data_IF_517201948538
#
_entry.id   IF_517201948538
#
_cell.length_a   1.000
_cell.length_b   1.000
_cell.length_c   1.000
_cell.angle_alpha   90.00
_cell.angle_beta   90.00
_cell.angle_gamma   90.00
#
_symmetry.space_group_name_H-M   'P 1'
#
loop_
_entity.id
_entity.type
_entity.pdbx_description
1 polymer ?
#
# COMPACT_ATOMS: atom_id res chain seq x y z
N UNK A 1 -54.61 60.58 -50.08
CA UNK A 1 -53.35 60.02 -50.15
C UNK A 1 -53.07 58.21 -49.61
N UNK A 2 -53.12 57.37 -50.26
CA UNK A 2 -52.51 55.91 -49.38
C UNK A 2 -53.30 55.47 -48.68
N UNK A 3 -53.77 54.73 -48.69
CA UNK A 3 -53.66 52.96 -48.35
C UNK A 3 -52.51 52.51 -47.76
N UNK A 4 -52.46 51.53 -47.19
CA UNK A 4 -52.35 50.26 -46.93
C UNK A 4 -52.89 49.23 -46.01
N UNK A 5 -53.59 48.63 -46.61
CA UNK A 5 -53.85 47.33 -45.28
C UNK A 5 -53.02 46.46 -45.32
N UNK A 6 -52.38 46.15 -43.94
CA UNK A 6 -51.36 45.16 -43.15
C UNK A 6 -51.80 43.97 -43.22
N UNK A 7 -52.13 42.65 -43.80
CA UNK A 7 -52.93 41.35 -43.40
C UNK A 7 -51.31 41.03 -42.28
N UNK A 8 -51.55 41.20 -40.87
CA UNK A 8 -51.11 39.68 -40.41
C UNK A 8 -50.86 38.63 -40.52
N UNK A 9 -50.12 37.90 -41.19
CA UNK A 9 -50.12 36.76 -41.78
C UNK A 9 -49.08 35.96 -40.77
N UNK A 10 -49.83 35.05 -39.85
CA UNK A 10 -49.17 34.05 -39.40
C UNK A 10 -48.24 33.24 -39.67
N UNK A 11 -46.97 33.24 -39.48
CA UNK A 11 -45.83 32.03 -39.91
C UNK A 11 -45.65 31.30 -38.22
N UNK A 12 -46.37 30.50 -37.81
CA UNK A 12 -46.26 29.44 -36.89
C UNK A 12 -45.34 28.42 -37.14
N UNK A 13 -44.10 28.32 -37.55
CA UNK A 13 -42.99 27.28 -37.84
C UNK A 13 -43.21 26.46 -36.46
N UNK A 14 -43.97 25.41 -36.26
CA UNK A 14 -43.76 24.34 -35.56
C UNK A 14 -42.81 23.06 -36.33
N UNK A 15 -41.21 23.33 -35.75
CA UNK A 15 -40.23 22.43 -35.83
C UNK A 15 -41.01 21.60 -34.48
N UNK A 16 -41.38 21.16 -35.27
CA UNK A 16 -42.00 19.06 -34.63
C UNK A 16 -40.19 18.95 -34.77
N UNK A 17 -39.07 19.15 -34.15
CA UNK A 17 -38.32 17.92 -33.73
C UNK A 17 -38.79 16.41 -33.45
N UNK A 18 -39.13 15.69 -33.90
CA UNK A 18 -39.21 14.74 -33.67
C UNK A 18 -38.14 13.98 -32.66
N UNK A 19 -38.34 14.26 -31.79
CA UNK A 19 -37.66 13.61 -30.40
C UNK A 19 -38.20 12.32 -30.29
N UNK A 20 -37.34 11.34 -31.33
CA UNK A 20 -37.83 9.97 -31.58
C UNK A 20 -37.27 9.96 -29.98
N UNK A 21 -38.06 9.05 -28.90
CA UNK A 21 -37.76 8.62 -27.63
C UNK A 21 -37.20 7.65 -27.88
N UNK A 22 -36.13 7.63 -28.40
CA UNK A 22 -34.99 6.04 -28.12
C UNK A 22 -35.36 5.72 -26.81
N UNK A 23 -36.19 4.39 -26.98
CA UNK A 23 -36.40 4.03 -25.49
C UNK A 23 -34.71 2.86 -25.18
N UNK A 24 -34.16 3.69 -24.04
CA UNK A 24 -32.73 3.16 -23.91
C UNK A 24 -32.78 1.61 -23.62
N UNK A 25 -32.25 0.84 -24.05
CA UNK A 25 -32.33 -0.55 -23.77
C UNK A 25 -31.56 -1.12 -22.59
N UNK A 26 -32.08 -1.48 -21.80
CA UNK A 26 -31.41 -2.20 -20.77
C UNK A 26 -31.08 -3.51 -20.44
N UNK A 27 -29.86 -3.90 -20.16
CA UNK A 27 -28.72 -5.22 -20.15
C UNK A 27 -28.49 -5.45 -19.07
N UNK A 28 -28.14 -6.72 -18.81
CA UNK A 28 -27.54 -7.24 -17.86
C UNK A 28 -26.38 -8.32 -18.00
N UNK A 29 -25.34 -8.17 -17.16
CA UNK A 29 -24.19 -9.70 -16.88
C UNK A 29 -24.23 -9.71 -16.01
N UNK A 30 -24.23 -11.56 -15.48
CA UNK A 30 -24.10 -12.09 -14.31
C UNK A 30 -22.97 -12.19 -14.17
N UNK A 31 -22.14 -12.21 -12.81
CA UNK A 31 -21.12 -11.87 -12.68
C UNK A 31 -20.90 -12.59 -11.51
N UNK A 32 -19.78 -13.71 -11.59
CA UNK A 32 -19.61 -14.91 -10.25
C UNK A 32 -18.41 -14.88 -9.65
N UNK A 33 -18.39 -15.37 -8.63
CA UNK A 33 -17.32 -15.23 -7.88
C UNK A 33 -16.80 -16.11 -6.74
N UNK A 34 -15.76 -17.18 -6.58
CA UNK A 34 -16.07 -18.02 -5.89
C UNK A 34 -14.14 -18.18 -5.83
N UNK A 35 -14.73 -17.25 -4.14
CA UNK A 35 -13.32 -17.63 -3.11
C UNK A 35 -12.04 -18.43 -2.94
N UNK A 36 -12.79 -19.69 -2.95
CA UNK A 36 -11.54 -21.20 -2.99
C UNK A 36 -11.25 -20.84 -1.34
N UNK A 37 -10.24 -21.46 -0.80
CA UNK A 37 -9.44 -21.35 0.31
C UNK A 37 -9.28 -20.01 0.94
N UNK A 38 -9.56 -19.30 0.32
CA UNK A 38 -9.08 -17.99 0.72
C UNK A 38 -9.79 -17.37 1.73
N UNK A 39 -9.11 -16.47 2.89
CA UNK A 39 -10.04 -15.66 3.72
C UNK A 39 -9.10 -14.21 3.72
N UNK A 40 -10.11 -13.44 3.54
CA UNK A 40 -10.14 -11.90 2.88
C UNK A 40 -10.63 -10.91 4.09
N UNK A 41 -10.15 -9.82 4.62
CA UNK A 41 -11.05 -8.87 4.87
C UNK A 41 -11.48 -7.36 3.77
N UNK A 42 -12.70 -7.03 3.92
CA UNK A 42 -12.61 -5.97 3.24
C UNK A 42 -11.82 -6.07 1.62
N UNK A 43 -12.62 -7.40 0.85
CA UNK A 43 -11.44 -7.88 -0.41
C UNK A 43 -12.00 -6.34 -1.49
N UNK A 44 -11.08 -6.64 -2.58
CA UNK A 44 -11.02 -6.11 -3.45
C UNK A 44 -11.32 -6.95 -4.46
N UNK A 45 -12.64 -6.98 -5.52
CA UNK A 45 -12.92 -7.60 -6.65
C UNK A 45 -12.45 -7.20 -7.98
N UNK A 46 -12.40 -7.80 -8.98
CA UNK A 46 -11.62 -7.33 -9.96
C UNK A 46 -12.68 -8.38 -11.40
N UNK A 47 -13.68 -8.03 -12.25
CA UNK A 47 -14.09 -9.03 -12.90
C UNK A 47 -13.90 -8.06 -14.66
N UNK A 48 -13.36 -8.71 -15.61
CA UNK A 48 -13.10 -8.59 -16.87
C UNK A 48 -14.39 -8.54 -17.58
N UNK A 49 -15.06 -7.64 -18.26
CA UNK A 49 -16.01 -7.46 -18.81
C UNK A 49 -16.64 -7.22 -20.50
N UNK A 50 -16.84 -8.15 -21.47
CA UNK A 50 -16.73 -7.59 -22.50
C UNK A 50 -18.23 -7.81 -22.74
N UNK A 51 -18.88 -6.46 -23.09
CA UNK A 51 -19.86 -6.21 -23.66
C UNK A 51 -20.53 -6.57 -24.94
N UNK A 52 -19.42 -6.63 -25.87
CA UNK A 52 -19.97 -6.93 -27.33
C UNK A 52 -20.72 -5.68 -28.10
N UNK A 53 -21.06 -4.63 -27.56
CA UNK A 53 -21.58 -3.61 -27.92
C UNK A 53 -21.25 -1.99 -27.51
N UNK A 54 -21.88 -1.29 -27.91
CA UNK A 54 -21.73 0.18 -27.20
C UNK A 54 -22.52 0.49 -26.01
N UNK A 55 -22.21 0.75 -25.13
CA UNK A 55 -23.27 0.76 -23.48
C UNK A 55 -22.46 2.37 -22.82
N UNK A 56 -23.59 2.49 -22.18
CA UNK A 56 -23.55 4.06 -21.35
C UNK A 56 -22.68 3.38 -20.05
N UNK A 57 -21.09 3.99 -20.14
CA UNK A 57 -20.39 3.43 -18.96
C UNK A 57 -21.21 4.26 -17.70
N UNK A 58 -21.32 5.19 -17.77
CA UNK A 58 -21.88 6.16 -16.69
C UNK A 58 -23.57 5.34 -16.05
N UNK A 59 -24.04 4.30 -16.52
CA UNK A 59 -25.26 3.99 -16.02
C UNK A 59 -25.53 2.72 -15.42
N UNK A 60 -23.73 2.07 -15.28
CA UNK A 60 -23.33 0.91 -14.53
C UNK A 60 -24.12 0.97 -13.24
N UNK A 61 -24.54 -0.06 -12.78
CA UNK A 61 -25.07 -0.33 -11.21
C UNK A 61 -25.11 -2.34 -11.10
N UNK A 62 -24.09 -2.12 -9.99
CA UNK A 62 -23.47 -3.63 -9.51
C UNK A 62 -24.85 -4.52 -8.48
N UNK A 63 -25.36 -4.94 -8.58
CA UNK A 63 -26.07 -5.33 -7.35
C UNK A 63 -25.74 -6.83 -7.19
N UNK A 64 -25.62 -7.17 -5.82
CA UNK A 64 -25.31 -8.38 -4.73
C UNK A 64 -26.66 -9.08 -5.17
N UNK A 65 -27.20 -10.39 -5.65
CA UNK A 65 -28.21 -10.99 -5.90
C UNK A 65 -28.87 -12.16 -5.05
N UNK A 66 -28.15 -12.14 -4.22
CA UNK A 66 -28.85 -12.70 -2.61
C UNK A 66 -29.68 -11.34 -1.62
N UNK A 67 -29.50 -10.33 -1.67
CA UNK A 67 -30.47 -8.92 -0.83
C UNK A 67 -30.64 -8.21 -2.02
N UNK A 68 -30.31 -8.18 -3.06
CA UNK A 68 -30.24 -7.19 -4.52
C UNK A 68 -29.70 -6.10 -3.96
N UNK A 69 -29.12 -6.16 -3.30
CA UNK A 69 -28.20 -4.85 -2.70
C UNK A 69 -27.52 -4.06 -3.98
N UNK A 70 -27.58 -2.64 -4.26
CA UNK A 70 -26.70 -1.69 -4.70
C UNK A 70 -25.27 -1.93 -3.98
N UNK A 71 -24.28 -2.16 -5.21
CA UNK A 71 -22.91 -2.29 -4.61
C UNK A 71 -22.19 -1.14 -5.38
N UNK A 72 -21.14 -0.22 -4.19
CA UNK A 72 -20.72 0.91 -5.41
C UNK A 72 -19.38 0.07 -6.15
N UNK A 73 -19.23 0.20 -7.40
CA UNK A 73 -18.07 -0.53 -8.58
C UNK A 73 -18.12 0.72 -9.18
N UNK A 74 -16.41 0.66 -9.91
CA UNK A 74 -15.47 1.42 -10.30
C UNK A 74 -15.44 0.76 -11.61
N UNK A 75 -15.96 1.31 -12.87
CA UNK A 75 -15.14 0.57 -14.26
C UNK A 75 -13.83 1.44 -14.87
N UNK A 76 -13.20 0.71 -15.40
CA UNK A 76 -11.68 1.40 -16.25
C UNK A 76 -12.34 0.65 -17.58
N UNK A 77 -12.09 1.58 -18.80
CA UNK A 77 -12.21 0.82 -19.99
C UNK A 77 -10.89 0.72 -20.40
N UNK A 78 -10.38 -0.73 -20.88
CA UNK A 78 -9.23 -1.15 -21.49
C UNK A 78 -9.35 -1.29 -23.05
N UNK A 79 -10.45 -1.42 -23.75
CA UNK A 79 -10.59 -2.06 -24.90
C UNK A 79 -11.90 -0.87 -25.34
N UNK A 80 -12.14 -1.23 -26.95
CA UNK A 80 -13.78 -0.82 -27.30
C UNK A 80 -14.91 -1.78 -27.07
N UNK A 81 -15.46 -1.59 -26.18
CA UNK A 81 -16.53 -2.43 -25.51
C UNK A 81 -16.35 -3.46 -24.35
N UNK A 82 -14.70 -3.21 -24.12
CA UNK A 82 -14.41 -4.46 -22.68
C UNK A 82 -13.63 -2.90 -21.84
N UNK A 83 -13.41 -3.65 -20.69
CA UNK A 83 -13.08 -3.02 -19.64
C UNK A 83 -12.81 -3.81 -18.55
N UNK A 84 -12.04 -3.68 -16.84
CA UNK A 84 -12.31 -4.29 -15.91
C UNK A 84 -13.52 -3.50 -14.97
N UNK A 85 -14.24 -4.34 -13.95
CA UNK A 85 -15.21 -4.08 -13.26
C UNK A 85 -14.29 -4.43 -11.77
N UNK A 86 -14.29 -2.88 -10.70
CA UNK A 86 -13.74 -3.66 -9.88
C UNK A 86 -15.14 -2.94 -7.98
N UNK A 87 -14.85 -3.40 -7.77
CA UNK A 87 -15.58 -3.51 -6.35
C UNK A 87 -14.96 -3.62 -4.95
N UNK A 88 -15.64 -3.15 -3.90
CA UNK A 88 -15.55 -3.69 -2.53
C UNK A 88 -16.45 -5.19 -2.16
N UNK A 89 -15.99 -6.11 -1.70
CA UNK A 89 -16.75 -6.83 -0.40
C UNK A 89 -16.33 -6.69 1.37
N UNK A 90 -17.31 -5.57 1.73
CA UNK A 90 -17.02 -5.39 2.95
C UNK A 90 -16.95 -6.77 3.79
N UNK A 91 -16.16 -6.45 4.89
CA UNK A 91 -15.91 -7.34 6.08
C UNK A 91 -15.32 -8.76 5.67
N UNK A 92 -15.14 -9.29 6.80
CA UNK A 92 -14.58 -10.81 6.81
C UNK A 92 -15.61 -11.90 5.70
N UNK A 93 -14.63 -12.23 4.96
CA UNK A 93 -14.85 -13.27 3.89
C UNK A 93 -14.31 -14.45 4.16
N UNK A 94 -15.27 -15.15 3.84
CA UNK A 94 -14.78 -16.83 4.28
C UNK A 94 -14.36 -17.54 2.99
N UNK A 95 -14.02 -18.77 3.50
CA UNK A 95 -13.07 -19.95 2.65
C UNK A 95 -14.12 -20.32 1.96
N UNK A 96 -14.43 -20.75 0.67
CA UNK A 96 -15.30 -21.68 -0.34
C UNK A 96 -16.45 -20.67 -0.57
N UNK A 97 -16.73 -19.45 -0.69
CA UNK A 97 -17.55 -18.31 -0.48
C UNK A 97 -18.02 -18.21 -1.86
N UNK A 98 -19.21 -18.67 -2.53
CA UNK A 98 -19.66 -17.97 -3.84
C UNK A 98 -20.90 -17.26 -3.72
N UNK A 99 -20.24 -15.72 -4.31
CA UNK A 99 -21.07 -14.43 -4.64
C UNK A 99 -21.44 -14.72 -6.56
N UNK A 100 -22.91 -14.31 -6.27
CA UNK A 100 -23.53 -13.42 -7.78
C UNK A 100 -23.88 -12.24 -7.75
N UNK A 101 -23.49 -12.01 -8.81
CA UNK A 101 -23.54 -10.23 -9.03
C UNK A 101 -24.48 -10.15 -10.41
N UNK A 102 -25.07 -8.90 -10.43
CA UNK A 102 -25.78 -8.85 -11.85
C UNK A 102 -25.45 -7.25 -11.49
N UNK A 103 -24.45 -6.80 -12.91
CA UNK A 103 -24.56 -5.66 -13.35
C UNK A 103 -25.14 -5.29 -14.82
N UNK A 104 -26.21 -3.84 -14.08
CA UNK A 104 -27.16 -3.72 -15.22
C UNK A 104 -26.55 -2.11 -15.65
N UNK A 105 -26.82 -2.49 -17.29
CA UNK A 105 -26.26 -1.32 -17.99
C UNK A 105 -27.24 -0.76 -19.09
N UNK A 106 -27.23 0.76 -19.34
CA UNK A 106 -28.38 0.50 -20.54
C UNK A 106 -27.56 0.94 -21.77
N UNK A 107 -28.16 0.52 -22.76
CA UNK A 107 -27.46 0.75 -24.26
C UNK A 107 -27.22 2.58 -24.46
N UNK A 108 -26.08 3.03 -25.17
CA UNK A 108 -25.86 4.62 -25.50
C UNK A 108 -24.08 4.45 -25.72
N UNK A 109 -23.72 5.57 -25.85
CA UNK A 109 -22.55 6.04 -26.66
C UNK A 109 -21.30 5.66 -25.73
N UNK A 110 -20.25 4.57 -26.10
CA UNK A 110 -19.07 4.23 -25.33
C UNK A 110 -18.20 5.70 -25.10
N UNK A 111 -17.47 5.49 -23.79
CA UNK A 111 -16.28 6.31 -23.64
C UNK A 111 -15.19 5.55 -23.25
N UNK A 112 -14.27 6.11 -23.05
CA UNK A 112 -13.43 5.45 -23.14
C UNK A 112 -12.48 6.40 -21.95
N UNK A 113 -13.30 6.86 -20.51
CA UNK A 113 -12.76 7.28 -19.75
C UNK A 113 -13.81 6.34 -18.64
N UNK A 114 -12.79 6.09 -17.84
CA UNK A 114 -13.34 5.43 -16.62
C UNK A 114 -14.30 6.20 -15.81
N UNK A 115 -15.30 5.29 -15.40
CA UNK A 115 -16.46 5.60 -14.26
C UNK A 115 -16.73 5.13 -13.57
N UNK A 116 -17.82 5.75 -12.05
CA UNK A 116 -18.68 4.88 -11.08
C UNK A 116 -17.86 5.36 -10.19
N UNK A 117 -17.62 4.52 -8.64
CA UNK A 117 -17.30 5.69 -7.39
C UNK A 117 -15.97 5.41 -7.11
N UNK A 118 -15.42 7.07 -6.84
CA UNK A 118 -14.43 7.47 -6.54
C UNK A 118 -13.54 6.57 -5.49
N UNK A 119 -14.57 6.17 -4.48
CA UNK A 119 -13.84 5.45 -3.71
C UNK A 119 -13.29 3.82 -3.91
N UNK A 120 -13.63 3.65 -4.83
CA UNK A 120 -13.32 2.23 -5.46
C UNK A 120 -11.90 2.17 -5.85
N UNK A 121 -11.86 3.64 -7.21
CA UNK A 121 -10.78 3.99 -7.72
C UNK A 121 -9.48 4.37 -7.35
N UNK A 122 -9.95 4.80 -5.47
CA UNK A 122 -8.75 5.67 -4.97
C UNK A 122 -8.26 4.39 -4.10
N UNK A 123 -9.02 2.97 -4.01
CA UNK A 123 -8.92 1.89 -3.18
C UNK A 123 -8.01 1.59 -4.95
N UNK A 124 -8.08 0.50 -5.21
CA UNK A 124 -7.07 0.49 -6.35
C UNK A 124 -6.31 1.40 -7.06
N UNK A 125 -6.27 2.64 -7.30
CA UNK A 125 -5.25 3.24 -7.54
C UNK A 125 -4.18 3.81 -6.21
N UNK A 126 -4.74 3.01 -4.60
CA UNK A 126 -3.25 3.18 -3.75
C UNK A 126 -2.43 2.07 -4.07
N UNK A 127 -1.43 2.89 -3.95
CA UNK A 127 0.01 2.43 -4.26
C UNK A 127 0.09 1.22 -3.53
N UNK A 128 1.00 -0.21 -3.91
CA UNK A 128 0.30 -1.05 -3.20
C UNK A 128 1.66 -1.17 -1.78
N UNK A 129 2.97 -0.41 -2.29
CA UNK A 129 3.99 0.04 -0.83
C UNK A 129 3.21 1.34 -0.45
N UNK A 130 3.40 0.95 0.92
CA UNK A 130 3.46 2.48 1.32
C UNK A 130 4.40 3.48 1.96
N UNK A 131 5.57 2.74 1.58
CA UNK A 131 7.07 3.18 2.00
C UNK A 131 7.26 3.68 0.90
N UNK A 132 8.37 5.58 0.92
CA UNK A 132 8.54 5.83 -0.34
C UNK A 132 9.88 5.20 -0.74
N UNK A 133 10.44 5.37 -1.26
CA UNK A 133 11.90 4.75 -2.42
C UNK A 133 12.14 3.80 -0.93
N UNK A 134 11.83 2.32 -0.99
CA UNK A 134 11.35 1.48 -0.19
C UNK A 134 12.10 0.54 -1.08
N UNK A 135 13.15 0.28 -2.30
CA UNK A 135 13.95 -0.09 -2.70
C UNK A 135 15.24 0.52 -2.56
N UNK A 136 15.44 1.56 -2.38
CA UNK A 136 16.48 2.58 -1.95
C UNK A 136 17.63 2.78 -3.58
N UNK A 137 16.62 2.89 -4.01
CA UNK A 137 17.24 2.77 -6.04
C UNK A 137 17.13 4.11 -6.16
N UNK A 138 16.26 5.23 -5.63
CA UNK A 138 16.49 6.59 -5.97
C UNK A 138 17.53 7.68 -5.06
N UNK A 139 18.51 7.09 -5.28
CA UNK A 139 19.78 7.53 -4.21
C UNK A 139 19.42 9.49 -3.73
N UNK A 140 19.10 10.34 -5.11
CA UNK A 140 18.85 11.62 -4.72
C UNK A 140 17.26 12.24 -3.65
N UNK A 141 16.93 10.75 -3.31
CA UNK A 141 15.83 10.83 -2.08
C UNK A 141 16.66 10.57 -0.95
N UNK A 142 17.89 10.32 -1.00
CA UNK A 142 18.10 9.57 -0.11
C UNK A 142 19.57 10.42 0.89
N UNK A 143 19.34 10.99 2.39
CA UNK A 143 20.12 11.80 2.55
C UNK A 143 20.91 11.43 3.50
N UNK A 144 22.65 11.62 3.69
CA UNK A 144 23.19 11.75 5.14
C UNK A 144 22.95 13.01 6.15
N UNK A 145 22.58 14.21 5.55
CA UNK A 145 22.09 15.67 6.26
C UNK A 145 20.60 16.00 5.77
N UNK A 146 20.06 16.33 6.81
CA UNK A 146 18.64 16.65 6.90
C UNK A 146 18.42 18.21 5.99
N UNK A 147 19.28 18.12 4.96
CA UNK A 147 18.57 19.49 4.18
C UNK A 147 18.83 18.82 3.00
N UNK A 148 17.21 19.49 2.86
CA UNK A 148 16.42 18.94 1.38
C UNK A 148 15.63 17.60 1.34
N UNK A 149 14.05 17.62 2.45
CA UNK A 149 12.94 16.87 2.83
C UNK A 149 13.59 15.58 1.77
N UNK A 150 14.54 14.61 2.35
CA UNK A 150 14.34 13.22 1.61
C UNK A 150 13.10 12.62 1.91
N UNK A 151 13.39 11.40 1.11
CA UNK A 151 12.41 10.36 1.79
C UNK A 151 13.23 9.25 3.09
N UNK A 152 13.99 9.40 2.79
CA UNK A 152 15.08 8.78 3.95
C UNK A 152 15.93 9.71 4.57
N UNK A 153 16.49 9.71 5.63
CA UNK A 153 17.69 10.76 6.15
C UNK A 153 18.29 8.89 6.56
N UNK A 154 19.65 9.17 6.63
CA UNK A 154 20.54 8.00 7.16
C UNK A 154 21.39 8.73 7.79
N UNK A 155 22.24 8.13 9.18
CA UNK A 155 23.03 8.82 10.36
C UNK A 155 24.23 7.74 10.13
N UNK A 156 25.12 8.34 10.23
CA UNK A 156 26.27 7.82 10.45
C UNK A 156 26.45 8.27 11.76
N UNK A 157 27.00 7.14 12.24
CA UNK A 157 27.09 8.10 13.97
C UNK A 157 28.65 7.87 14.60
N UNK A 158 29.21 8.11 13.59
CA UNK A 158 30.82 8.67 14.08
C UNK A 158 30.35 9.92 13.92
N UNK A 159 29.50 10.67 13.40
CA UNK A 159 29.26 12.37 13.28
C UNK A 159 28.48 12.38 14.91
N UNK A 160 27.84 11.74 15.73
CA UNK A 160 27.44 12.06 17.06
C UNK A 160 28.47 12.06 17.80
N UNK A 161 29.24 10.63 18.06
CA UNK A 161 30.56 10.22 18.75
C UNK A 161 31.49 10.54 18.97
N UNK A 162 31.64 12.48 18.51
CA UNK A 162 32.98 12.72 18.63
C UNK A 162 33.98 12.45 19.27
N UNK A 163 33.70 12.04 20.92
CA UNK A 163 34.62 11.32 21.69
C UNK A 163 34.99 9.85 21.27
N UNK A 164 34.93 9.39 19.78
CA UNK A 164 35.33 7.77 19.27
C UNK A 164 35.69 8.57 18.03
N UNK A 165 36.84 8.73 17.59
CA UNK A 165 36.88 9.56 16.27
C UNK A 165 37.34 8.44 15.60
N UNK A 166 37.88 7.03 15.96
CA UNK A 166 37.65 6.01 14.79
C UNK A 166 36.95 4.95 15.05
N UNK A 167 35.48 5.41 14.91
CA UNK A 167 34.74 4.27 14.69
C UNK A 167 34.15 3.82 13.39
N UNK A 168 34.20 2.59 13.07
CA UNK A 168 33.88 2.53 11.41
C UNK A 168 32.44 1.95 11.79
N UNK A 169 31.42 2.10 12.62
CA UNK A 169 29.50 2.05 12.69
C UNK A 169 29.31 3.12 11.35
N UNK A 170 28.31 2.45 10.74
CA UNK A 170 28.13 3.67 9.69
C UNK A 170 26.28 3.26 8.95
N UNK A 171 26.04 3.69 8.73
CA UNK A 171 24.58 3.48 7.58
C UNK A 171 24.47 4.54 6.52
N UNK A 172 24.66 3.45 5.35
CA UNK A 172 25.10 4.23 3.94
C UNK A 172 24.12 3.20 3.13
N UNK A 173 23.97 3.83 1.79
CA UNK A 173 23.98 2.77 0.65
C UNK A 173 24.99 2.49 0.34
N UNK A 174 24.58 0.87 -0.47
CA UNK A 174 25.81 0.21 -0.72
C UNK A 174 25.13 -0.65 -2.33
N UNK A 175 26.42 -1.09 -3.38
CA UNK A 175 26.13 -2.12 -3.97
C UNK A 175 26.52 -3.01 -3.76
N UNK A 176 27.07 -3.24 -3.08
CA UNK A 176 27.77 -4.47 -2.88
C UNK A 176 27.52 -5.86 -2.84
N UNK A 177 26.00 -5.92 -2.09
CA UNK A 177 24.86 -6.31 -1.76
C UNK A 177 23.63 -6.36 -1.94
N UNK A 178 22.68 -7.17 -3.23
CA UNK A 178 21.48 -6.65 -3.03
C UNK A 178 20.52 -7.91 -3.16
N UNK A 179 19.39 -7.55 -2.76
CA UNK A 179 18.53 -8.99 -2.64
C UNK A 179 18.00 -8.45 -4.27
N UNK A 180 17.31 -7.32 -4.71
CA UNK A 180 17.14 -6.93 -6.10
C UNK A 180 17.46 -5.83 -6.25
N UNK A 181 17.53 -4.87 -7.65
CA UNK A 181 17.72 -3.80 -8.16
C UNK A 181 19.74 -3.99 -7.65
N UNK A 182 20.21 -2.28 -7.09
CA UNK A 182 21.22 -1.70 -7.74
C UNK A 182 22.06 -1.05 -6.02
N UNK A 183 21.28 -0.86 -4.92
CA UNK A 183 21.40 -0.45 -4.12
C UNK A 183 20.54 -1.17 -2.99
N UNK A 184 20.87 -1.29 -2.05
CA UNK A 184 20.40 -1.47 -0.65
C UNK A 184 20.96 -0.53 0.37
N UNK A 185 20.64 -0.55 2.47
CA UNK A 185 21.09 0.15 3.20
C UNK A 185 21.87 -1.12 3.38
N UNK A 186 23.43 -0.25 3.51
CA UNK A 186 24.48 -1.34 4.39
C UNK A 186 24.57 -0.62 5.94
N UNK A 187 24.63 -1.68 6.95
CA UNK A 187 24.55 -0.85 7.80
C UNK A 187 26.19 -1.70 8.62
N UNK A 188 26.56 -1.31 9.35
CA UNK A 188 28.18 -1.63 10.18
C UNK A 188 27.91 -1.37 11.57
N UNK A 189 27.69 -1.93 12.20
CA UNK A 189 27.84 -1.98 13.51
C UNK A 189 29.29 -2.57 14.46
N UNK A 190 29.58 -1.80 15.37
CA UNK A 190 30.95 -1.67 16.40
C UNK A 190 30.41 -2.19 17.58
N UNK A 191 31.04 -2.62 18.42
CA UNK A 191 31.37 -2.80 19.95
C UNK A 191 32.52 -1.93 20.72
N UNK A 192 32.09 -1.14 21.28
CA UNK A 192 32.94 0.06 21.74
C UNK A 192 32.39 0.08 23.71
N UNK A 193 33.66 0.36 24.65
CA UNK A 193 33.36 0.65 25.79
C UNK A 193 33.22 1.73 25.85
N UNK A 194 31.85 2.10 25.95
CA UNK A 194 31.45 3.64 26.21
C UNK A 194 31.93 3.55 28.44
N UNK A 195 32.32 4.73 28.62
CA UNK A 195 32.92 5.15 29.95
C UNK A 195 31.96 6.50 30.43
N UNK A 196 30.30 6.58 30.24
CA UNK A 196 29.67 7.55 31.25
C UNK A 196 29.76 7.41 32.33
N UNK A 197 30.15 8.55 32.81
CA UNK A 197 30.49 8.68 34.33
C UNK A 197 31.56 7.51 35.10
N UNK A 198 32.36 7.07 34.44
CA UNK A 198 33.52 6.13 35.03
C UNK A 198 32.94 4.64 34.91
N UNK A 199 32.19 4.51 34.28
CA UNK A 199 31.32 3.11 34.67
C UNK A 199 31.48 2.27 33.12
N UNK A 200 33.11 1.58 32.31
CA UNK A 200 32.74 0.81 31.83
C UNK A 200 31.71 0.16 31.10
N UNK A 201 30.88 0.58 30.62
CA UNK A 201 29.59 0.07 29.80
C UNK A 201 29.90 -0.27 28.37
N UNK A 202 29.71 -1.76 27.83
CA UNK A 202 29.65 -1.64 26.88
C UNK A 202 28.46 -1.17 25.53
N UNK A 203 28.76 -0.40 25.13
CA UNK A 203 27.76 -0.28 23.97
C UNK A 203 28.17 -0.72 22.72
N UNK A 204 27.11 -0.91 22.19
CA UNK A 204 26.73 -1.81 20.70
C UNK A 204 26.65 -0.33 19.85
N UNK A 205 27.41 -0.05 19.07
CA UNK A 205 27.21 1.31 18.41
C UNK A 205 26.89 0.82 16.41
N UNK A 206 25.68 1.46 16.48
CA UNK A 206 25.55 1.01 14.72
C UNK A 206 24.65 2.78 14.55
N UNK A 207 25.22 2.55 13.08
CA UNK A 207 24.10 3.68 12.59
C UNK A 207 22.71 3.57 12.34
N UNK A 208 21.82 4.04 11.80
CA UNK A 208 20.27 3.82 11.46
C UNK A 208 19.94 4.70 10.91
N UNK A 209 18.68 4.46 10.16
CA UNK A 209 17.67 4.91 9.04
C UNK A 209 16.16 5.39 9.58
N UNK A 210 15.88 6.55 8.93
CA UNK A 210 14.77 6.65 9.16
C UNK A 210 13.79 7.58 7.82
N UNK A 211 12.50 7.09 7.46
CA UNK A 211 12.03 7.80 6.81
C UNK A 211 11.67 8.74 6.54
N UNK A 212 10.88 9.44 5.02
CA UNK A 212 10.14 10.95 5.77
C UNK A 212 8.59 10.31 6.33
N UNK A 213 7.81 10.86 6.42
CA UNK A 213 6.30 10.36 6.85
C UNK A 213 5.48 10.45 5.57
N UNK A 214 4.64 9.31 5.58
CA UNK A 214 3.90 8.96 4.69
C UNK A 214 2.41 8.69 5.26
N UNK A 215 1.52 8.90 4.50
CA UNK A 215 -0.02 8.80 5.07
C UNK A 215 -0.54 7.16 5.40
N UNK A 216 -0.99 6.99 6.55
CA UNK A 216 -1.75 5.63 7.09
C UNK A 216 -3.23 6.09 7.50
N UNK A 217 -3.58 4.93 7.50
CA UNK A 217 -5.14 5.21 7.83
C UNK A 217 -5.03 4.65 9.66
N UNK A 218 -6.32 4.86 10.40
CA UNK A 218 -6.50 4.55 11.46
C UNK A 218 -7.18 2.79 11.87
N UNK A 219 -6.93 2.12 12.71
CA UNK A 219 -7.59 0.58 12.93
C UNK A 219 -7.60 0.04 11.28
N UNK A 220 -6.32 0.22 10.95
CA UNK A 220 -5.72 -0.67 9.60
C UNK A 220 -4.65 -2.03 9.83
N UNK A 221 -4.99 -2.96 9.85
CA UNK A 221 -4.06 -3.89 9.91
C UNK A 221 -2.73 -3.74 8.69
N UNK A 222 -1.45 -3.83 8.40
CA UNK A 222 -0.56 -3.50 8.04
C UNK A 222 0.55 -4.32 8.53
N UNK A 223 0.93 -5.06 7.07
CA UNK A 223 2.16 -5.89 6.94
C UNK A 223 3.33 -5.44 6.82
N UNK A 224 4.13 -5.09 7.61
CA UNK A 224 5.93 -4.89 7.13
C UNK A 224 6.56 -6.13 7.36
N UNK A 225 7.58 -5.81 5.88
CA UNK A 225 7.91 -6.88 5.38
C UNK A 225 9.48 -6.70 4.74
N UNK A 226 10.63 -6.78 4.89
CA UNK A 226 12.20 -6.31 4.16
C UNK A 226 12.88 -7.67 4.39
N UNK A 227 13.95 -7.50 3.45
CA UNK A 227 14.50 -8.71 3.16
C UNK A 227 16.48 -8.40 3.88
N UNK A 228 16.96 -9.28 4.83
CA UNK A 228 17.65 -8.75 5.32
C UNK A 228 19.24 -9.87 5.02
N UNK A 229 20.32 -9.06 4.72
CA UNK A 229 21.73 -10.42 4.68
C UNK A 229 22.83 -9.47 5.78
N UNK A 230 23.14 -10.63 6.78
CA UNK A 230 24.28 -10.45 7.58
C UNK A 230 25.32 -11.25 6.62
N UNK A 231 26.70 -10.31 6.51
CA UNK A 231 27.75 -11.06 5.96
C UNK A 231 28.84 -10.96 6.58
N UNK A 232 28.74 -10.15 8.07
CA UNK A 232 29.99 -10.37 8.96
C UNK A 232 28.91 -9.96 10.10
N UNK A 233 29.28 -11.16 11.58
CA UNK A 233 28.94 -11.20 12.22
C UNK A 233 29.34 -11.07 13.65
N UNK A 234 30.33 -10.65 14.15
CA UNK A 234 30.86 -10.26 15.76
C UNK A 234 30.18 -10.71 16.67
N UNK A 235 30.05 -12.17 17.20
CA UNK A 235 29.64 -12.41 18.65
C UNK A 235 30.58 -12.52 19.41
N UNK A 236 30.32 -11.54 19.97
CA UNK A 236 31.26 -11.39 21.30
C UNK A 236 29.99 -12.11 22.57
N UNK A 237 30.91 -13.26 23.05
CA UNK A 237 30.47 -13.98 24.05
C UNK A 237 29.92 -13.36 25.24
N UNK A 238 30.47 -11.98 25.59
CA UNK A 238 29.75 -10.98 26.46
C UNK A 238 28.70 -10.36 26.02
N UNK A 239 28.23 -10.22 24.99
CA UNK A 239 27.17 -9.60 24.55
C UNK A 239 25.66 -10.46 25.15
N UNK A 240 26.15 -11.79 25.34
CA UNK A 240 24.98 -12.92 25.71
C UNK A 240 24.92 -12.96 26.97
N UNK A 241 25.82 -12.87 27.84
CA UNK A 241 26.45 -13.08 29.24
C UNK A 241 25.72 -11.85 30.17
N UNK A 242 25.14 -10.41 29.72
CA UNK A 242 23.99 -9.23 29.96
C UNK A 242 22.87 -9.49 29.70
N UNK A 243 22.22 -10.48 29.43
CA UNK A 243 21.49 -10.59 29.38
C UNK A 243 20.18 -9.22 28.39
N UNK A 244 21.08 -8.62 27.81
CA UNK A 244 21.00 -7.63 26.98
C UNK A 244 20.47 -7.57 25.85
N UNK A 245 18.84 -7.71 24.99
CA UNK A 245 17.87 -7.72 24.33
C UNK A 245 18.23 -8.37 22.77
N UNK A 246 17.38 -8.43 21.92
CA UNK A 246 17.49 -9.15 20.62
C UNK A 246 18.78 -8.34 20.39
N UNK A 247 19.80 -9.32 19.88
CA UNK A 247 21.27 -9.03 18.92
C UNK A 247 20.62 -9.53 17.36
N UNK A 248 20.06 -8.23 16.84
CA UNK A 248 19.60 -8.29 15.34
C UNK A 248 19.14 -7.13 14.64
N UNK A 249 17.96 -7.13 13.85
CA UNK A 249 17.44 -5.84 13.07
C UNK A 249 16.47 -5.21 13.90
N UNK A 250 15.95 -4.27 13.80
CA UNK A 250 14.14 -3.92 13.99
C UNK A 250 14.19 -2.75 13.07
N UNK A 251 13.33 -2.83 12.17
CA UNK A 251 12.40 -2.56 11.52
C UNK A 251 10.84 -1.60 12.15
N UNK A 252 11.12 -0.58 12.40
CA UNK A 252 9.82 0.32 13.19
C UNK A 252 9.31 1.02 12.42
N UNK A 253 7.52 0.31 12.67
CA UNK A 253 6.80 1.93 11.71
C UNK A 253 6.13 2.47 12.99
N UNK A 254 6.03 3.49 13.17
CA UNK A 254 5.66 4.26 14.45
C UNK A 254 4.85 5.17 13.47
N UNK A 255 3.59 4.84 14.62
CA UNK A 255 2.22 5.60 14.09
C UNK A 255 1.52 7.00 14.77
N UNK A 256 1.43 7.40 13.63
CA UNK A 256 1.77 8.99 14.18
C UNK A 256 0.29 10.03 14.14
N UNK A 257 0.06 10.91 14.97
CA UNK A 257 -1.08 11.35 14.76
C UNK A 257 -1.43 12.79 13.52
N UNK A 258 -2.17 13.27 13.53
CA UNK A 258 -2.13 14.34 12.48
C UNK A 258 -1.39 15.68 12.76
N UNK A 259 -0.60 15.65 13.73
CA UNK A 259 0.43 16.58 14.39
C UNK A 259 1.64 15.88 14.18
N UNK A 260 1.40 14.98 13.56
CA UNK A 260 2.62 13.89 13.55
C UNK A 260 3.69 13.31 14.69
N UNK A 261 2.78 13.10 15.75
CA UNK A 261 3.46 12.71 16.99
C UNK A 261 3.06 11.79 17.22
N UNK A 262 4.05 11.00 17.73
CA UNK A 262 3.94 9.52 18.02
C UNK A 262 2.83 9.30 19.44
N UNK A 263 2.29 8.40 19.54
CA UNK A 263 0.94 8.13 20.18
C UNK A 263 1.77 7.44 22.02
N UNK A 264 1.30 7.86 22.68
CA UNK A 264 1.91 7.40 23.46
C UNK A 264 1.79 6.31 24.49
N UNK A 265 2.94 5.29 24.49
CA UNK A 265 2.90 3.61 25.07
C UNK A 265 1.73 3.59 26.01
N UNK A 266 1.73 4.58 26.98
CA UNK A 266 0.65 3.85 28.07
C UNK A 266 -0.91 3.78 27.51
N UNK A 267 -1.15 4.50 26.60
CA UNK A 267 -2.21 4.93 26.34
C UNK A 267 -2.94 3.86 25.30
N UNK A 268 -1.71 3.37 24.27
CA UNK A 268 -1.94 2.66 23.30
C UNK A 268 -0.78 1.41 23.42
N UNK A 269 -0.21 0.10 23.86
CA UNK A 269 0.59 -0.46 23.86
C UNK A 269 1.49 -0.49 22.58
N UNK A 270 0.62 -0.92 21.50
CA UNK A 270 1.00 -1.11 19.91
C UNK A 270 0.98 0.33 19.00
N UNK A 271 1.58 1.42 19.84
CA UNK A 271 2.45 2.73 19.56
C UNK A 271 2.81 2.88 18.02
N UNK A 272 3.64 0.98 18.06
CA UNK A 272 4.38 0.87 16.96
C UNK A 272 4.22 -0.43 16.56
N UNK A 273 4.30 -0.73 15.02
CA UNK A 273 4.46 -1.82 14.42
C UNK A 273 6.32 -2.41 14.82
N UNK A 274 6.62 -3.50 15.39
CA UNK A 274 7.82 -3.74 15.18
C UNK A 274 8.00 -4.67 14.84
N UNK A 275 9.38 -4.76 13.98
CA UNK A 275 9.63 -6.44 13.00
C UNK A 275 11.03 -5.96 13.32
N UNK A 276 11.28 -7.52 14.11
CA UNK A 276 12.50 -7.99 14.51
C UNK A 276 13.08 -9.10 14.15
N UNK A 277 14.65 -8.96 13.42
CA UNK A 277 15.39 -10.37 12.71
C UNK A 277 15.67 -10.45 13.83
N UNK A 278 15.87 -11.55 14.79
CA UNK A 278 16.82 -11.70 16.16
C UNK A 278 17.78 -12.78 15.90
N UNK A 279 18.62 -12.39 15.09
CA UNK A 279 19.90 -13.52 15.11
C UNK A 279 20.64 -13.94 16.49
N UNK A 280 20.75 -13.40 17.31
CA UNK A 280 21.37 -14.09 18.65
C UNK A 280 20.31 -15.42 18.89
N UNK A 281 19.25 -15.89 18.05
CA UNK A 281 18.14 -17.13 18.54
C UNK A 281 18.53 -18.25 17.47
N UNK A 282 18.98 -17.71 16.38
CA UNK A 282 19.13 -18.45 15.34
C UNK A 282 20.95 -19.71 15.06
N UNK A 283 20.86 -20.21 14.34
CA UNK A 283 22.88 -20.68 14.17
C UNK A 283 23.02 -19.90 13.29
N UNK A 284 24.77 -19.75 13.48
CA UNK A 284 24.91 -18.58 12.46
C UNK A 284 25.04 -19.01 11.00
N UNK A 285 24.90 -20.44 11.05
CA UNK A 285 25.13 -21.11 8.92
C UNK A 285 23.45 -21.04 8.95
N UNK A 286 22.41 -20.45 9.63
CA UNK A 286 21.24 -20.47 9.11
C UNK A 286 20.89 -19.27 8.70
N UNK A 287 21.84 -18.38 8.70
CA UNK A 287 21.58 -16.83 8.36
C UNK A 287 23.00 -16.16 7.85
N UNK A 288 23.83 -16.16 8.21
CA UNK A 288 25.01 -16.38 7.56
C UNK A 288 25.19 -15.91 5.75
N UNK A 289 25.86 -14.87 5.05
CA UNK A 289 25.71 -14.64 3.52
C UNK A 289 24.58 -14.63 2.98
N UNK A 290 22.96 -15.56 3.98
CA UNK A 290 21.72 -15.62 3.17
C UNK A 290 20.78 -14.20 3.46
N UNK A 291 20.16 -14.56 2.06
CA UNK A 291 18.86 -13.37 2.19
C UNK A 291 17.44 -14.18 3.02
N UNK A 292 17.38 -13.43 3.95
CA UNK A 292 16.12 -13.72 4.47
C UNK A 292 15.12 -12.86 4.48
N UNK A 293 13.87 -13.11 4.29
CA UNK A 293 12.58 -12.55 4.44
C UNK A 293 12.06 -12.63 5.73
N UNK A 294 11.92 -11.00 6.19
CA UNK A 294 11.56 -10.61 7.72
C UNK A 294 10.04 -10.19 7.48
N UNK A 295 8.90 -11.00 8.30
CA UNK A 295 7.90 -9.78 8.28
C UNK A 295 7.06 -10.01 9.18
N UNK A 296 6.02 -9.28 9.96
CA UNK A 296 5.33 -8.94 10.51
C UNK A 296 3.97 -8.25 9.86
N UNK A 297 2.87 -8.19 11.30
CA UNK A 297 1.65 -7.55 10.76
C UNK A 297 1.41 -6.39 12.46
N UNK A 298 0.33 -5.52 12.32
CA UNK A 298 -0.08 -5.03 13.35
C UNK A 298 -1.23 -4.12 12.52
N UNK A 299 -1.78 -4.00 13.70
CA UNK A 299 -3.15 -3.05 13.54
C UNK A 299 -2.91 -1.45 13.73
N UNK A 300 -2.75 -0.74 13.14
CA UNK A 300 -2.32 0.81 13.71
C UNK A 300 -3.80 1.45 14.69
N UNK A 301 -2.93 2.24 15.82
CA UNK A 301 -4.41 3.24 17.06
C UNK A 301 -5.11 4.02 15.76
N UNK A 302 -6.78 3.75 16.41
CA UNK A 302 -7.84 5.18 16.47
C UNK A 302 -6.57 6.55 16.68
N UNK A 303 -6.99 7.57 15.61
CA UNK A 303 -6.48 8.55 15.07
C UNK A 303 -4.70 8.48 14.42
N UNK A 304 -4.79 7.43 14.28
CA UNK A 304 -3.61 7.57 13.23
C UNK A 304 -3.87 7.88 11.50
N UNK A 305 -2.57 9.05 11.12
CA UNK A 305 -2.53 10.09 10.13
C UNK A 305 -1.31 9.50 9.28
N UNK A 306 -0.54 9.31 9.96
CA UNK A 306 1.09 9.14 9.43
C UNK A 306 1.84 7.80 10.11
N UNK A 307 2.21 7.80 9.12
CA UNK A 307 3.70 6.28 9.71
C UNK A 307 4.96 7.24 9.19
N UNK A 308 5.84 6.60 10.03
CA UNK A 308 7.19 7.00 10.39
C UNK A 308 8.02 5.63 10.00
N UNK A 309 9.06 5.04 9.29
CA UNK A 309 9.85 4.04 9.30
C UNK A 309 11.38 4.41 9.95
N UNK A 310 11.68 3.62 10.90
CA UNK A 310 13.04 3.51 11.81
C UNK A 310 14.00 2.14 11.89
N UNK A 311 14.74 1.93 11.48
CA UNK A 311 15.63 0.92 10.99
C UNK A 311 16.73 1.11 12.20
N UNK A 312 16.93 0.17 12.76
CA UNK A 312 17.71 0.41 14.19
C UNK A 312 18.04 -1.11 14.10
N UNK A 313 19.50 -1.05 13.20
CA UNK A 313 20.30 -2.52 13.71
C UNK A 313 20.89 -2.22 15.45
N UNK A 314 20.83 -3.45 16.11
CA UNK A 314 21.29 -3.45 17.45
C UNK A 314 22.21 -4.94 17.23
N UNK A 315 23.24 -4.72 16.56
CA UNK A 315 24.26 -5.91 16.05
C UNK A 315 25.48 -5.40 15.57
N UNK A 316 26.51 -6.19 16.07
CA UNK A 316 28.10 -6.14 14.94
C UNK A 316 28.19 -7.22 14.54
N UNK A 317 29.14 -6.11 13.48
CA UNK A 317 29.16 -6.46 12.05
C UNK A 317 28.69 -6.10 11.02
N UNK A 318 28.65 -6.47 9.98
CA UNK A 318 27.95 -5.93 8.66
C UNK A 318 26.38 -6.43 8.08
N UNK A 319 25.56 -5.95 7.50
CA UNK A 319 23.95 -5.85 7.58
C UNK A 319 23.75 -5.16 6.54
N UNK A 320 23.17 -5.90 5.57
CA UNK A 320 21.98 -5.43 4.35
C UNK A 320 20.75 -5.47 4.63
N UNK A 321 20.20 -3.99 4.21
CA UNK A 321 18.32 -4.28 4.34
C UNK A 321 18.11 -3.95 3.13
N UNK A 322 17.20 -4.18 2.16
CA UNK A 322 16.65 -4.14 1.03
C UNK A 322 15.09 -4.60 0.89
N UNK A 323 14.26 -3.79 0.01
CA UNK A 323 13.25 -4.18 -0.46
C UNK A 323 11.79 -4.07 0.40
N UNK A 324 11.89 -2.82 1.43
CA UNK A 324 11.07 -3.09 2.02
C UNK A 324 9.61 -3.01 2.17
N UNK A 325 8.64 -2.92 2.56
CA UNK A 325 7.43 -3.22 2.41
C UNK A 325 6.39 -3.23 3.12
N UNK A 326 5.66 -1.90 2.77
CA UNK A 326 4.40 -1.95 3.93
C UNK A 326 3.36 -1.94 3.01
N UNK A 327 2.01 -2.97 3.12
CA UNK A 327 0.97 -3.16 2.43
C UNK A 327 -0.20 -2.82 3.89
N UNK A 328 -1.20 -2.23 3.03
CA UNK A 328 -2.73 -2.69 3.92
C UNK A 328 -3.11 -4.41 3.68
N UNK A 329 -2.89 -4.98 4.86
CA UNK A 329 -3.28 -6.75 4.86
C UNK A 329 -4.98 -6.80 3.76
N UNK A 330 -5.28 -7.95 3.53
CA UNK A 330 -6.32 -7.73 2.62
C UNK A 330 -6.40 -6.95 1.50
N UNK A 331 -5.63 -6.36 0.91
CA UNK A 331 -5.51 -5.94 -0.34
C UNK A 331 -5.40 -6.82 -1.42
N UNK A 332 -5.39 -8.23 -1.44
CA UNK A 332 -5.19 -8.78 -2.50
C UNK A 332 -6.43 -9.01 -3.47
N UNK A 333 -6.29 -8.85 -4.70
CA UNK A 333 -7.24 -8.84 -5.62
C UNK A 333 -8.02 -10.62 -5.98
N UNK A 334 -9.50 -10.35 -6.13
CA UNK A 334 -10.18 -11.38 -6.13
C UNK A 334 -10.64 -11.26 -7.85
N UNK A 335 -10.50 -12.03 -8.69
CA UNK A 335 -11.20 -12.04 -9.65
C UNK A 335 -12.39 -13.20 -9.98
N UNK A 336 -13.44 -12.50 -10.20
CA UNK A 336 -14.41 -12.82 -10.39
C UNK A 336 -14.83 -13.10 -12.01
N UNK A 337 -15.67 -14.29 -12.98
CA UNK A 337 -15.74 -14.49 -13.97
C UNK A 337 -17.33 -13.56 -14.03
N UNK A 338 -16.96 -12.87 -15.14
CA UNK A 338 -18.33 -12.28 -16.00
C UNK A 338 -19.00 -13.23 -16.72
N UNK A 339 -20.17 -13.36 -17.20
CA UNK A 339 -21.05 -13.56 -18.16
C UNK A 339 -21.24 -13.17 -19.16
N UNK A 340 -21.92 -13.25 -20.45
CA UNK A 340 -22.12 -12.61 -21.30
C UNK A 340 -23.41 -11.82 -20.80
N UNK A 341 -23.26 -10.45 -21.27
CA UNK A 341 -24.69 -9.95 -21.94
C UNK A 341 -25.66 -9.82 -22.35
N UNK A 342 -26.83 -9.82 -21.62
CA UNK A 342 -28.23 -10.45 -21.99
C UNK A 342 -29.21 -9.25 -21.99
N UNK A 343 -29.92 -9.05 -22.55
CA UNK A 343 -31.10 -8.13 -22.95
C UNK A 343 -32.19 -8.28 -21.53
N UNK A 344 -32.73 -7.35 -21.12
CA UNK A 344 -33.61 -7.20 -19.75
C UNK A 344 -35.38 -7.23 -20.59
N UNK A 345 -35.48 -8.02 -20.03
CA UNK A 345 -36.97 -8.41 -20.69
C UNK A 345 -38.21 -7.79 -19.54
N UNK A 346 -38.22 -6.40 -19.96
CA UNK A 346 -39.40 -6.26 -19.45
C UNK A 346 -40.62 -6.49 -18.90
N UNK A 347 -40.96 -7.14 -17.88
CA UNK A 347 -41.66 -7.49 -17.35
C UNK A 347 -42.86 -6.72 -16.83
#
# INVERSE_FOLDING_TARGET
MKTIKGRAVLYFIIFITGISLVKAENYQVSIKLETGFVEMENAIVSAKVDFGKSIKNASMSLILQEDNKSIPCYFKPEEKFKGTLYWQIPGKLQTLTDMEYILKVSDGNWQDAPSGSKEIEAMINSPENKIPNASFEDETKISSNQKNNPEWNIYEVASVYKKLPDLKSSCRLSDKETHDGKKCLEFTGEYRTDTPNGNNQPVCVSGFATSSFFPLKEKTKYTLSYYIKITDFKNTEELFKEKRGVLGISVCVYFLDKNQKKFNSKEYPSYRMQVVYPANKKLVSDFMNKWVKVEGSAESPPGTVYGQITIYPIMTGTIYIDELSLNEAGKEQLTAKAGKLIKEENK
#
